data_IF_312309492439
#
_entry.id   IF_312309492439
#
_cell.length_a   1.000
_cell.length_b   1.000
_cell.length_c   1.000
_cell.angle_alpha   90.00
_cell.angle_beta   90.00
_cell.angle_gamma   90.00
#
_symmetry.space_group_name_H-M   'P 1'
#
loop_
_entity.id
_entity.type
_entity.pdbx_description
1 polymer ?
#
# COMPACT_ATOMS: atom_id res chain seq x y z
N UNK A 1 22.88 -2.69 13.95
CA UNK A 1 22.51 -4.54 13.52
C UNK A 1 21.37 -4.74 13.22
N UNK A 2 20.64 -4.19 12.97
CA UNK A 2 18.79 -4.87 12.53
C UNK A 2 18.71 -4.29 11.19
N UNK A 3 19.45 -3.15 10.61
CA UNK A 3 19.13 -3.17 9.44
C UNK A 3 20.29 -4.28 8.15
N UNK A 4 21.21 -4.41 8.53
CA UNK A 4 21.65 -6.01 7.97
C UNK A 4 20.56 -7.33 7.90
N UNK A 5 20.45 -7.51 8.80
CA UNK A 5 19.49 -8.70 9.16
C UNK A 5 18.07 -8.44 8.34
N UNK A 6 16.98 -7.46 7.96
CA UNK A 6 16.21 -6.87 7.35
C UNK A 6 16.53 -6.44 5.81
N UNK A 7 17.94 -6.68 5.22
CA UNK A 7 18.13 -6.53 3.97
C UNK A 7 18.73 -7.63 3.59
N UNK A 8 18.56 -9.01 4.76
CA UNK A 8 18.77 -10.08 4.04
C UNK A 8 18.39 -11.37 4.24
N UNK A 9 16.76 -10.62 5.27
CA UNK A 9 15.67 -11.89 5.19
C UNK A 9 14.42 -11.31 4.62
N UNK A 10 13.89 -12.12 3.74
CA UNK A 10 12.24 -11.38 3.21
C UNK A 10 11.59 -11.56 4.21
N UNK A 11 10.67 -10.32 4.48
CA UNK A 11 9.61 -10.65 5.77
C UNK A 11 9.03 -11.70 5.91
N UNK A 12 8.21 -11.89 4.48
CA UNK A 12 7.41 -12.97 4.28
C UNK A 12 7.75 -14.45 4.90
N UNK A 13 8.98 -14.58 4.82
CA UNK A 13 10.03 -15.77 5.57
C UNK A 13 9.77 -15.37 6.93
N UNK A 14 10.18 -14.20 7.72
CA UNK A 14 10.57 -13.95 8.91
C UNK A 14 9.11 -14.01 9.99
N UNK A 15 7.92 -13.81 9.08
CA UNK A 15 6.72 -13.64 9.40
C UNK A 15 6.01 -15.22 9.73
N UNK A 16 6.51 -16.31 8.96
CA UNK A 16 6.40 -17.42 8.79
C UNK A 16 4.89 -18.07 7.83
N UNK A 17 4.75 -17.16 6.95
CA UNK A 17 3.84 -16.93 5.38
C UNK A 17 3.89 -18.44 5.00
N UNK A 18 5.15 -19.13 4.84
CA UNK A 18 5.29 -20.08 3.74
C UNK A 18 4.27 -21.40 4.73
N UNK A 19 3.86 -21.45 6.38
CA UNK A 19 3.69 -21.90 7.40
C UNK A 19 2.07 -22.11 7.32
N UNK A 20 1.60 -21.06 6.42
CA UNK A 20 -0.09 -21.08 6.47
C UNK A 20 -0.47 -21.99 5.31
N UNK A 21 -1.77 -22.28 5.83
CA UNK A 21 -2.37 -23.31 4.58
C UNK A 21 -3.09 -22.41 4.09
N UNK A 22 -3.04 -23.04 2.86
CA UNK A 22 -4.33 -22.72 1.68
C UNK A 22 -5.57 -22.49 2.13
N UNK A 23 -6.08 -21.22 2.21
CA UNK A 23 -7.62 -20.88 2.18
C UNK A 23 -7.97 -20.70 0.92
N UNK A 24 -9.24 -22.08 0.85
CA UNK A 24 -9.78 -22.49 -0.62
C UNK A 24 -10.54 -21.72 -0.74
N UNK A 25 -11.24 -20.61 0.00
CA UNK A 25 -12.31 -19.68 0.22
C UNK A 25 -12.33 -18.95 1.22
N UNK A 26 -12.37 -17.57 0.68
CA UNK A 26 -12.28 -16.23 1.80
C UNK A 26 -13.20 -15.41 1.45
N UNK A 27 -14.40 -15.32 2.48
CA UNK A 27 -15.76 -14.17 2.67
C UNK A 27 -15.55 -12.92 3.04
N UNK A 28 -15.99 -12.01 2.77
CA UNK A 28 -15.87 -10.53 3.03
C UNK A 28 -17.13 -9.94 3.04
N UNK A 29 -17.93 -9.59 3.91
CA UNK A 29 -19.06 -9.08 4.12
C UNK A 29 -18.84 -7.66 4.13
N UNK A 30 -19.14 -6.83 3.45
CA UNK A 30 -19.04 -5.13 3.47
C UNK A 30 -20.41 -4.42 2.85
N UNK A 31 -20.49 -2.81 3.34
CA UNK A 31 -21.84 -2.43 2.77
C UNK A 31 -20.85 -1.30 1.70
N UNK A 32 -21.85 -1.13 0.71
CA UNK A 32 -21.36 0.24 -0.56
C UNK A 32 -22.97 0.71 -0.28
N UNK A 33 -22.83 1.79 -0.17
CA UNK A 33 -24.38 3.09 -0.13
C UNK A 33 -25.46 1.90 -0.13
N UNK A 34 -24.95 1.63 1.50
CA UNK A 34 -26.61 0.69 1.80
C UNK A 34 -26.60 -0.50 1.09
N UNK A 35 -26.00 -0.81 0.50
CA UNK A 35 -25.83 -2.49 -0.50
C UNK A 35 -25.09 -3.59 0.50
N UNK A 36 -25.57 -4.35 1.10
CA UNK A 36 -24.51 -5.13 1.79
C UNK A 36 -24.24 -6.22 0.62
N UNK A 37 -22.82 -6.21 0.78
CA UNK A 37 -22.37 -7.10 -0.58
C UNK A 37 -21.46 -8.30 0.17
N UNK A 38 -20.89 -9.48 -0.14
CA UNK A 38 -20.13 -10.47 -0.43
C UNK A 38 -19.16 -10.26 -1.53
N UNK A 39 -17.84 -10.32 -0.93
CA UNK A 39 -16.59 -10.63 -1.87
C UNK A 39 -16.55 -12.14 -1.55
N UNK A 40 -16.19 -13.04 -2.71
CA UNK A 40 -16.05 -14.20 -2.50
C UNK A 40 -14.46 -14.39 -3.35
N UNK A 41 -13.31 -14.90 -2.63
CA UNK A 41 -11.83 -15.01 -3.37
C UNK A 41 -11.94 -16.54 -3.17
N UNK A 42 -12.07 -17.27 -4.54
CA UNK A 42 -11.26 -18.52 -5.03
C UNK A 42 -10.41 -18.30 -5.93
N UNK A 43 -9.37 -19.19 -5.33
CA UNK A 43 -8.21 -19.38 -6.25
C UNK A 43 -7.41 -18.04 -6.60
N UNK A 44 -7.41 -17.28 -6.12
CA UNK A 44 -6.97 -15.58 -6.37
C UNK A 44 -7.92 -14.87 -7.61
N UNK A 45 -9.15 -15.33 -7.33
CA UNK A 45 -10.27 -14.67 -8.36
C UNK A 45 -11.43 -14.65 -7.61
N UNK A 46 -11.41 -13.11 -7.59
CA UNK A 46 -12.90 -12.53 -6.69
C UNK A 46 -14.31 -12.37 -7.50
N UNK A 47 -14.61 -12.59 -7.06
CA UNK A 47 -16.30 -12.41 -7.31
C UNK A 47 -17.05 -11.54 -6.08
N UNK A 48 -17.95 -10.73 -6.67
CA UNK A 48 -18.87 -9.62 -5.85
C UNK A 48 -20.31 -9.98 -6.16
N UNK A 49 -20.92 -9.91 -4.96
CA UNK A 49 -22.48 -10.38 -4.89
C UNK A 49 -23.23 -9.33 -4.00
N UNK A 50 -24.22 -9.23 -4.35
CA UNK A 50 -25.37 -9.08 -3.20
C UNK A 50 -25.68 -10.00 -2.25
N UNK A 51 -25.71 -9.80 -0.84
CA UNK A 51 -26.10 -10.08 0.34
C UNK A 51 -27.55 -10.01 0.89
N UNK A 52 -28.13 -10.88 0.87
CA UNK A 52 -28.41 -12.06 0.34
C UNK A 52 -28.86 -12.63 -0.92
N UNK A 53 -29.00 -11.82 -1.93
CA UNK A 53 -29.49 -11.90 -2.94
C UNK A 53 -28.63 -12.69 -3.94
N UNK A 54 -27.43 -12.73 -3.37
CA UNK A 54 -26.71 -12.87 -4.77
C UNK A 54 -26.36 -12.82 -6.16
N UNK A 55 -26.64 -11.32 -6.27
CA UNK A 55 -26.97 -10.70 -7.71
C UNK A 55 -25.64 -10.26 -8.25
N UNK A 56 -25.45 -10.04 -9.14
CA UNK A 56 -23.87 -9.58 -9.48
C UNK A 56 -23.91 -8.41 -9.51
N UNK A 57 -22.79 -7.28 -9.05
CA UNK A 57 -22.73 -6.33 -8.93
C UNK A 57 -21.96 -4.93 -9.98
N UNK A 58 -22.28 -4.08 -10.18
CA UNK A 58 -21.93 -3.30 -11.10
C UNK A 58 -20.53 -2.66 -10.48
N UNK A 59 -19.73 -2.04 -11.67
CA UNK A 59 -18.53 -1.20 -10.94
C UNK A 59 -19.32 0.11 -10.62
N UNK A 60 -18.22 0.81 -9.84
CA UNK A 60 -19.11 1.92 -9.16
C UNK A 60 -18.75 2.92 -10.57
N UNK A 61 -19.16 3.88 -10.32
CA UNK A 61 -19.42 5.28 -11.41
C UNK A 61 -18.99 6.07 -10.60
N UNK A 62 -18.52 7.04 -11.35
CA UNK A 62 -17.70 8.47 -10.85
C UNK A 62 -18.55 9.26 -9.92
N UNK A 63 -19.54 9.21 -9.98
CA UNK A 63 -20.43 9.99 -8.95
C UNK A 63 -20.87 9.13 -7.83
N UNK A 64 -20.96 8.04 -7.69
CA UNK A 64 -20.55 7.08 -6.72
C UNK A 64 -19.23 7.17 -5.75
N UNK A 65 -18.19 7.29 -6.29
CA UNK A 65 -16.69 7.08 -6.02
C UNK A 65 -16.81 8.52 -5.12
N UNK A 66 -17.23 10.07 -5.97
CA UNK A 66 -17.66 11.03 -4.99
C UNK A 66 -18.45 11.29 -3.98
N UNK A 67 -19.09 10.43 -4.14
CA UNK A 67 -20.20 10.14 -3.20
C UNK A 67 -20.19 9.57 -1.51
N UNK A 68 -19.16 8.35 -1.93
CA UNK A 68 -18.27 7.59 -1.05
C UNK A 68 -17.42 8.17 -0.13
N UNK A 69 -16.64 9.39 -1.36
CA UNK A 69 -15.49 10.22 -0.34
C UNK A 69 -16.24 11.34 0.81
N UNK A 70 -17.55 11.81 0.23
CA UNK A 70 -18.26 12.64 0.59
C UNK A 70 -18.51 11.97 2.14
N UNK A 71 -19.05 10.79 2.32
CA UNK A 71 -20.29 10.10 3.19
C UNK A 71 -18.41 9.38 4.01
N UNK A 72 -17.72 9.06 3.42
CA UNK A 72 -16.68 8.23 4.74
C UNK A 72 -15.48 9.48 4.77
N UNK A 73 -15.20 10.48 4.36
CA UNK A 73 -14.39 11.53 4.81
C UNK A 73 -15.20 12.71 5.24
N UNK A 74 -14.17 13.92 6.23
CA UNK A 74 -14.77 15.01 5.71
C UNK A 74 -13.69 15.81 4.54
N UNK A 75 -13.87 14.93 3.78
CA UNK A 75 -13.48 16.38 2.57
C UNK A 75 -14.14 16.21 1.81
N UNK A 76 -14.37 17.53 0.51
CA UNK A 76 -14.85 17.90 -0.71
C UNK A 76 -14.23 17.42 -1.84
N UNK A 77 -14.73 16.30 -2.12
CA UNK A 77 -14.08 15.83 -3.57
C UNK A 77 -15.09 16.25 -4.64
N UNK A 78 -13.67 16.71 -5.64
CA UNK A 78 -14.10 17.79 -6.74
C UNK A 78 -14.07 17.04 -7.89
N UNK A 79 -13.27 15.63 -8.01
CA UNK A 79 -13.19 14.89 -9.37
C UNK A 79 -12.75 13.69 -9.16
N UNK A 80 -13.33 12.08 -9.88
CA UNK A 80 -12.53 11.03 -9.52
C UNK A 80 -12.49 10.64 -10.93
N UNK A 81 -11.16 10.27 -10.91
CA UNK A 81 -10.57 9.63 -12.20
C UNK A 81 -10.11 8.23 -12.10
N UNK A 82 -10.86 7.17 -12.72
CA UNK A 82 -10.51 6.12 -12.90
C UNK A 82 -9.22 5.68 -13.11
N UNK A 83 -8.22 5.18 -12.27
CA UNK A 83 -6.85 4.67 -12.57
C UNK A 83 -6.98 2.52 -12.92
N UNK A 84 -6.72 2.61 -13.91
CA UNK A 84 -6.27 0.87 -14.33
C UNK A 84 -5.25 0.97 -14.65
N UNK A 85 -4.14 1.42 -14.62
CA UNK A 85 -2.51 1.58 -14.54
C UNK A 85 -1.52 2.02 -13.46
N UNK A 86 -0.65 1.85 -12.88
CA UNK A 86 -0.07 3.22 -12.22
C UNK A 86 1.35 2.43 -12.26
N UNK A 87 2.51 3.58 -12.41
CA UNK A 87 3.34 3.86 -12.53
C UNK A 87 4.44 3.28 -11.17
N UNK A 88 5.94 2.30 -11.22
CA UNK A 88 6.57 2.06 -10.64
C UNK A 88 6.79 3.36 -9.42
N UNK A 89 6.85 3.25 -8.46
CA UNK A 89 6.91 5.27 -7.41
C UNK A 89 5.53 5.35 -7.41
N UNK A 90 4.20 5.62 -8.02
CA UNK A 90 3.35 5.67 -8.02
C UNK A 90 3.02 5.75 -6.33
N UNK A 91 2.23 6.90 -6.02
CA UNK A 91 1.73 7.30 -4.92
C UNK A 91 0.30 6.51 -4.17
N UNK A 92 -0.41 5.84 -5.42
CA UNK A 92 -0.93 4.31 -4.77
C UNK A 92 -0.51 3.06 -5.43
N UNK A 93 -0.70 2.61 -4.44
CA UNK A 93 -0.43 1.06 -4.31
C UNK A 93 -1.41 -0.03 -4.11
N UNK A 94 -2.39 -0.06 -3.92
CA UNK A 94 -3.61 -0.73 -3.70
C UNK A 94 -3.97 -1.65 -5.19
N UNK A 95 -4.97 -2.08 -4.86
CA UNK A 95 -5.72 -3.45 -6.02
C UNK A 95 -6.14 -2.03 -6.90
N UNK A 96 -6.16 -2.63 -8.16
CA UNK A 96 -6.41 -1.92 -9.20
C UNK A 96 -7.68 -2.77 -9.84
N UNK A 97 -8.47 -2.30 -10.93
CA UNK A 97 -8.78 -0.83 -10.68
C UNK A 97 -8.98 -0.09 -9.66
N UNK A 98 -8.87 1.14 -9.61
CA UNK A 98 -9.38 2.07 -8.61
C UNK A 98 -9.99 3.59 -9.30
N UNK A 99 -10.75 4.79 -8.29
CA UNK A 99 -10.80 5.72 -8.44
C UNK A 99 -10.28 6.59 -7.61
N UNK A 100 -9.14 7.75 -8.39
CA UNK A 100 -8.20 8.69 -7.69
C UNK A 100 -9.75 9.78 -7.55
N UNK A 101 -9.91 10.10 -6.52
CA UNK A 101 -10.20 11.39 -6.35
C UNK A 101 -10.00 12.18 -5.36
N UNK A 102 -10.20 13.69 -6.39
CA UNK A 102 -9.11 14.94 -5.58
C UNK A 102 -10.25 15.85 -5.20
N UNK A 103 -9.63 16.48 -3.86
CA UNK A 103 -10.14 17.26 -3.03
C UNK A 103 -10.01 18.58 -3.12
N UNK A 104 -10.76 19.70 -2.79
CA UNK A 104 -10.16 21.21 -2.46
C UNK A 104 -9.41 21.52 -1.26
N UNK A 105 -8.82 20.10 -0.96
CA UNK A 105 -7.81 20.47 0.69
C UNK A 105 -6.66 21.21 0.18
N UNK A 106 -6.31 21.96 0.54
CA UNK A 106 -4.84 22.55 0.85
C UNK A 106 -3.83 22.04 0.77
N UNK A 107 -3.80 20.65 1.31
CA UNK A 107 -3.18 19.95 0.81
C UNK A 107 -2.81 18.70 0.12
N UNK A 108 -3.53 19.35 -0.92
CA UNK A 108 -3.94 18.29 -2.35
C UNK A 108 -4.31 17.00 -1.89
N UNK A 109 -5.22 17.17 -1.46
CA UNK A 109 -5.10 15.48 -0.86
C UNK A 109 -6.05 15.02 -2.12
N UNK A 110 -5.46 13.77 -2.20
CA UNK A 110 -6.03 12.58 -3.03
C UNK A 110 -6.59 11.15 -2.22
N UNK A 111 -7.74 10.97 -2.30
CA UNK A 111 -8.33 9.68 -1.87
C UNK A 111 -8.62 8.94 -3.25
N UNK A 112 -8.10 7.34 -2.31
CA UNK A 112 -8.28 6.52 -3.51
C UNK A 112 -9.60 5.17 -3.23
N UNK A 113 -10.70 5.21 -4.07
CA UNK A 113 -11.50 4.19 -3.65
C UNK A 113 -11.65 3.38 -4.42
N UNK A 114 -12.24 2.07 -3.99
CA UNK A 114 -11.48 0.45 -4.97
C UNK A 114 -12.79 0.64 -6.01
N UNK A 115 -12.71 -0.03 -7.00
CA UNK A 115 -13.29 0.05 -7.94
C UNK A 115 -14.48 -1.02 -7.71
N UNK A 116 -14.67 -1.93 -7.14
CA UNK A 116 -15.79 -2.67 -7.28
C UNK A 116 -15.99 -2.56 -5.58
N UNK A 117 -15.46 -2.34 -4.71
CA UNK A 117 -15.93 -2.48 -3.58
C UNK A 117 -16.31 -1.20 -2.33
N UNK A 118 -15.73 -0.29 -3.09
CA UNK A 118 -16.00 1.43 -2.91
C UNK A 118 -15.36 1.78 -1.26
N UNK A 119 -14.47 0.94 -1.12
CA UNK A 119 -13.55 0.87 0.16
C UNK A 119 -12.90 2.06 -0.15
N UNK A 120 -12.57 3.15 0.56
CA UNK A 120 -11.25 3.65 0.90
C UNK A 120 -9.80 3.15 1.16
N UNK A 121 -9.14 3.08 0.01
CA UNK A 121 -8.24 2.00 0.61
C UNK A 121 -6.75 2.59 0.68
N UNK A 122 -6.54 4.29 0.39
CA UNK A 122 -5.89 4.86 0.72
C UNK A 122 -5.87 6.77 0.66
N UNK A 123 -5.65 7.25 1.34
CA UNK A 123 -5.62 8.99 1.32
C UNK A 123 -3.89 9.25 1.46
N UNK A 124 -3.89 10.07 0.09
CA UNK A 124 -2.50 10.85 -0.03
C UNK A 124 -2.41 12.41 0.44
N UNK A 125 -1.54 13.29 0.89
CA UNK A 125 -1.79 14.37 1.08
C UNK A 125 0.11 14.97 0.71
N UNK A 126 0.08 15.94 0.70
CA UNK A 126 1.85 16.61 0.60
C UNK A 126 2.23 16.24 1.85
N UNK A 127 1.74 15.73 2.62
CA UNK A 127 3.02 15.29 4.04
C UNK A 127 3.08 14.38 3.30
N UNK A 128 2.44 13.07 3.35
CA UNK A 128 2.46 11.74 2.91
C UNK A 128 3.51 11.72 2.00
N UNK A 129 3.24 12.57 0.95
CA UNK A 129 4.15 12.21 -0.66
C UNK A 129 5.62 12.30 0.20
N UNK A 130 5.96 13.84 1.07
CA UNK A 130 7.48 14.16 1.86
C UNK A 130 7.72 12.99 2.59
N UNK A 131 6.80 12.62 3.62
CA UNK A 131 7.31 11.59 3.87
C UNK A 131 7.55 9.99 3.24
N UNK A 132 7.16 9.79 2.14
CA UNK A 132 7.53 8.64 1.11
C UNK A 132 8.44 8.73 0.67
N UNK A 133 9.32 10.32 -0.07
CA UNK A 133 10.30 10.23 -0.10
C UNK A 133 11.47 9.95 0.50
N UNK A 134 11.02 10.49 1.92
CA UNK A 134 12.22 10.64 2.97
C UNK A 134 12.46 9.00 3.30
N UNK A 135 11.50 8.31 3.56
CA UNK A 135 11.36 6.50 3.68
C UNK A 135 12.26 6.44 2.44
N UNK A 136 12.08 6.60 1.17
CA UNK A 136 12.56 6.15 0.16
C UNK A 136 13.97 5.96 0.28
N UNK A 137 14.13 7.76 0.45
CA UNK A 137 16.16 8.02 0.88
C UNK A 137 16.53 6.83 1.83
N UNK A 138 15.88 6.55 3.01
CA UNK A 138 15.85 5.87 3.98
C UNK A 138 16.48 4.44 3.63
N UNK A 139 15.56 3.79 2.87
CA UNK A 139 15.97 2.73 2.73
C UNK A 139 16.51 2.28 1.20
N UNK A 140 16.93 3.27 0.80
CA UNK A 140 17.44 3.48 -0.69
C UNK A 140 16.85 2.76 -2.05
N UNK A 141 15.82 2.59 -1.77
CA UNK A 141 14.75 2.35 -2.79
C UNK A 141 14.29 3.23 -3.42
N UNK A 142 14.53 3.97 -4.62
CA UNK A 142 14.13 5.10 -5.19
C UNK A 142 13.08 5.23 -6.45
N UNK A 143 13.15 4.00 -6.67
CA UNK A 143 12.18 3.39 -8.20
C UNK A 143 10.78 2.95 -7.23
N UNK A 144 11.07 1.98 -6.44
CA UNK A 144 9.25 1.57 -6.16
C UNK A 144 9.37 1.98 -4.67
N UNK A 145 10.03 2.17 -3.89
CA UNK A 145 9.94 2.58 -2.61
C UNK A 145 9.64 2.06 -1.22
N UNK A 146 9.27 1.00 -1.70
CA UNK A 146 9.29 -0.32 -0.84
C UNK A 146 9.98 -1.52 -0.75
N UNK A 147 10.63 -1.88 -2.05
CA UNK A 147 12.15 -2.81 -1.49
C UNK A 147 13.09 -2.53 -0.20
N UNK A 148 13.03 -3.38 0.49
CA UNK A 148 14.06 -3.17 1.39
C UNK A 148 15.34 -4.28 1.58
N UNK A 149 15.12 -4.86 0.19
CA UNK A 149 16.04 -5.49 -0.27
C UNK A 149 16.90 -5.55 -1.29
N UNK A 150 17.11 -4.69 -1.19
CA UNK A 150 17.98 -3.86 -2.87
C UNK A 150 19.59 -3.85 -2.29
N UNK A 151 20.00 -3.79 -3.39
CA UNK A 151 21.59 -4.25 -3.26
C UNK A 151 22.18 -2.93 -3.03
N UNK A 152 21.71 -1.62 -2.98
CA UNK A 152 22.65 -0.69 -2.34
C UNK A 152 22.32 -0.57 -0.93
N UNK A 153 21.56 -0.85 -0.61
CA UNK A 153 21.11 -0.87 0.90
C UNK A 153 21.82 -1.76 1.71
N UNK A 154 22.16 -3.35 1.28
CA UNK A 154 23.39 -4.42 1.18
C UNK A 154 24.62 -3.59 1.32
N UNK A 155 25.07 -3.00 0.24
CA UNK A 155 26.15 -2.66 -0.03
C UNK A 155 26.96 -1.45 1.23
N UNK A 156 25.60 -0.47 1.23
CA UNK A 156 25.87 0.72 2.54
C UNK A 156 26.04 0.09 3.93
N UNK A 157 24.92 -1.12 4.29
CA UNK A 157 25.05 -1.70 5.76
C UNK A 157 26.29 -2.27 5.28
N UNK A 158 27.32 -3.01 4.62
CA UNK A 158 27.98 -4.02 5.09
C UNK A 158 29.30 -3.02 4.91
N UNK A 159 28.98 -1.35 4.19
CA UNK A 159 30.16 -0.36 4.65
C UNK A 159 29.99 0.50 6.10
N UNK A 160 28.75 0.41 6.40
CA UNK A 160 28.87 0.84 7.67
C UNK A 160 29.45 -0.10 8.26
N UNK A 161 29.16 -1.58 8.28
CA UNK A 161 29.79 -2.08 9.69
C UNK A 161 31.26 -2.47 9.35
N UNK A 162 31.85 -2.44 8.45
CA UNK A 162 32.93 -2.30 8.28
C UNK A 162 34.09 -1.28 9.02
N UNK A 163 33.36 0.17 8.95
CA UNK A 163 33.62 1.51 9.00
C UNK A 163 33.76 1.22 10.52
N UNK A 164 32.29 0.96 11.20
CA UNK A 164 32.23 1.08 12.67
C UNK A 164 33.35 -0.06 13.50
N UNK A 165 33.80 -1.45 12.79
CA UNK A 165 34.55 -1.81 13.35
C UNK A 165 35.89 -1.63 13.52
N UNK A 166 36.56 -0.79 12.04
CA UNK A 166 37.88 -0.11 11.83
C UNK A 166 37.65 1.04 13.51
N UNK A 167 36.75 1.83 13.35
CA UNK A 167 36.71 2.84 14.44
C UNK A 167 36.94 2.26 15.71
N UNK A 168 36.18 0.87 16.32
CA UNK A 168 36.30 0.48 17.18
C UNK A 168 37.92 0.07 17.23
N UNK A 169 38.30 -0.81 16.55
CA UNK A 169 39.70 -1.20 16.58
C UNK A 169 40.56 -0.27 16.87
N UNK A 170 40.79 0.46 15.95
CA UNK A 170 41.62 2.33 16.40
C UNK A 170 41.65 2.81 17.93
N UNK A 171 40.15 2.90 18.05
CA UNK A 171 40.47 3.14 20.01
C UNK A 171 40.98 2.04 20.71
N UNK A 172 41.12 0.98 20.54
CA UNK A 172 41.90 0.47 20.91
C UNK A 172 43.15 -0.14 21.07
N UNK A 173 43.79 0.16 20.04
CA UNK A 173 45.46 -0.03 19.24
C UNK A 173 46.09 1.84 20.12
N UNK A 174 44.83 2.46 19.89
CA UNK A 174 45.93 4.01 20.53
C UNK A 174 45.62 4.42 21.72
N UNK A 175 45.43 3.58 22.19
CA UNK A 175 45.84 3.04 24.26
C UNK A 175 47.25 2.17 24.21
#
# INVERSE_FOLDING_TARGET
MSGIYFAYNKIELVRGEQYRLPKDIEYRIFDRLGLTLIETNKDGKKSYETYPGRESIEPLTTQEALLITSQKTTLNPLEAILIEDVKPGSEYRGALPAYKVKTDSKDKINVYVGYMTGDISSIRSDSWRIWDLMWSLHIMDYRERDNINNILLKLLSILALITSLSGITLFFVKK
#
